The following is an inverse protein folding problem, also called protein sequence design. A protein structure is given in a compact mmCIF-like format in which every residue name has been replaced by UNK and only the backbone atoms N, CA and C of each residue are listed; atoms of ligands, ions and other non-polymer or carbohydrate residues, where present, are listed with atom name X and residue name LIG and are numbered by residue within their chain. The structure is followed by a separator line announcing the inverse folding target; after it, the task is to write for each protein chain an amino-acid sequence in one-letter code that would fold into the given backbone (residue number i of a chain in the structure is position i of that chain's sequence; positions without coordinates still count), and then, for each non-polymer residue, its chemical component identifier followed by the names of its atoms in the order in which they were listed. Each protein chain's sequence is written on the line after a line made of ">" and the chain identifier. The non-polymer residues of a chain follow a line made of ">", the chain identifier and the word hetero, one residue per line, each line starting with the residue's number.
data_IF_591861134230
#
_entry.id   IF_591861134230
#
_cell.length_a   1.000
_cell.length_b   1.000
_cell.length_c   1.000
_cell.angle_alpha   90.00
_cell.angle_beta   90.00
_cell.angle_gamma   90.00
#
_symmetry.space_group_name_H-M   'P 1'
#
loop_
_entity.id
_entity.type
_entity.pdbx_description
1 polymer ?
#
# COMPACT_ATOMS: atom_id res chain seq x y z
N UNK A 1 -0.27 3.49 -24.67
CA UNK A 1 0.67 2.21 -23.16
C UNK A 1 0.12 1.78 -23.64
N UNK A 2 0.94 -0.15 -23.62
CA UNK A 2 0.43 -1.53 -23.18
C UNK A 2 -0.06 -1.78 -22.09
N UNK A 3 -1.29 -2.28 -22.34
CA UNK A 3 -2.68 -2.58 -21.38
C UNK A 3 -1.80 -3.13 -19.83
N UNK A 4 -0.27 -4.07 -20.06
CA UNK A 4 0.11 -3.69 -19.06
C UNK A 4 0.83 -3.07 -18.06
N UNK A 5 1.19 -2.03 -18.92
CA UNK A 5 1.51 -0.72 -17.95
C UNK A 5 0.96 0.27 -17.68
N UNK A 6 -0.29 0.45 -17.85
CA UNK A 6 -1.62 1.12 -17.61
C UNK A 6 -2.20 0.48 -16.07
N UNK A 7 -2.22 -1.07 -16.23
CA UNK A 7 -2.31 -2.00 -15.31
C UNK A 7 -1.36 -1.64 -13.95
N UNK A 8 -0.74 -1.80 -14.32
CA UNK A 8 1.05 -1.54 -13.21
C UNK A 8 0.55 0.27 -12.65
N UNK A 9 0.55 0.92 -13.33
CA UNK A 9 0.51 2.27 -13.07
C UNK A 9 -0.81 2.46 -12.17
N UNK A 10 -1.88 1.71 -12.37
CA UNK A 10 -3.43 1.99 -11.35
C UNK A 10 -3.50 1.38 -10.52
N UNK A 11 -2.36 -0.09 -10.33
CA UNK A 11 -1.90 -0.73 -9.04
C UNK A 11 -1.02 -0.08 -8.17
N UNK A 12 0.00 0.66 -8.78
CA UNK A 12 0.79 1.69 -7.91
C UNK A 12 -0.18 2.76 -7.34
N UNK A 13 -0.96 3.50 -8.34
CA UNK A 13 -1.99 4.31 -7.47
C UNK A 13 -2.97 4.15 -5.87
N UNK A 14 -3.52 2.72 -6.78
CA UNK A 14 -4.57 2.49 -5.50
C UNK A 14 -3.70 1.93 -4.28
N UNK A 15 -2.16 1.31 -4.25
CA UNK A 15 -1.58 0.75 -3.28
C UNK A 15 -1.42 2.39 -2.02
N UNK A 16 -0.72 3.11 -3.31
CA UNK A 16 -0.37 4.57 -2.30
C UNK A 16 -1.41 4.98 -1.86
N UNK A 17 -2.76 5.25 -2.20
CA UNK A 17 -4.14 6.10 -2.20
C UNK A 17 -4.24 4.88 -0.78
N UNK A 18 -4.27 3.90 -0.61
CA UNK A 18 -4.72 3.25 0.46
C UNK A 18 -3.53 3.25 1.59
N UNK A 19 -2.35 3.48 1.36
CA UNK A 19 -1.02 3.56 2.10
C UNK A 19 -1.52 5.27 3.08
N UNK A 20 -2.16 6.15 1.82
CA UNK A 20 -2.64 7.23 2.63
C UNK A 20 -3.71 7.21 3.30
N UNK A 21 -4.68 6.32 2.74
CA UNK A 21 -5.80 6.18 3.76
C UNK A 21 -5.45 5.44 4.93
N UNK A 22 -4.29 4.39 5.02
CA UNK A 22 -4.33 4.30 6.82
C UNK A 22 -3.47 5.54 7.09
N UNK A 23 -2.29 5.90 7.03
CA UNK A 23 -1.97 7.11 7.49
C UNK A 23 -3.10 7.84 8.36
N UNK A 24 -3.81 8.50 7.30
CA UNK A 24 -5.24 9.24 7.96
C UNK A 24 -5.84 9.08 8.74
N UNK A 25 -6.04 8.00 8.71
CA UNK A 25 -6.75 6.99 9.65
C UNK A 25 -6.01 6.28 10.89
N UNK A 26 -5.37 6.74 10.92
CA UNK A 26 -3.89 6.14 11.79
C UNK A 26 -4.28 4.82 12.00
N UNK A 27 -4.31 3.52 10.67
CA UNK A 27 -5.09 2.53 11.38
C UNK A 27 -4.71 1.70 9.99
N UNK A 28 -4.60 0.17 10.02
CA UNK A 28 -4.25 -0.43 9.13
C UNK A 28 -4.96 -2.26 9.18
N UNK A 29 -5.20 -2.83 8.21
CA UNK A 29 -6.01 -4.13 8.36
C UNK A 29 -5.28 -4.76 8.77
N UNK A 30 -4.95 -5.80 9.37
CA UNK A 30 -3.62 -7.03 9.92
C UNK A 30 -4.45 -8.29 9.82
N UNK A 31 -4.43 -8.84 9.49
CA UNK A 31 -4.34 -10.69 8.99
C UNK A 31 -5.38 -10.99 10.03
N UNK A 32 -5.85 -11.92 10.20
CA UNK A 32 -7.01 -12.21 11.07
C UNK A 32 -7.91 -11.42 12.56
N UNK A 33 -7.23 -9.92 12.44
CA UNK A 33 -7.54 -9.15 13.47
C UNK A 33 -8.74 -8.17 12.67
N UNK A 34 -8.48 -8.18 11.57
CA UNK A 34 -9.33 -6.56 10.99
C UNK A 34 -9.02 -5.73 11.18
N UNK A 35 -9.68 -4.42 10.79
CA UNK A 35 -8.93 -3.48 11.11
C UNK A 35 -8.63 -2.58 12.28
N UNK A 36 -7.24 -2.38 12.68
CA UNK A 36 -6.86 -1.93 14.38
C UNK A 36 -6.06 -0.73 13.88
N UNK A 37 -6.26 0.32 15.11
CA UNK A 37 -5.41 1.12 14.85
C UNK A 37 -3.85 1.19 15.01
N UNK A 38 -3.08 1.92 14.96
CA UNK A 38 -2.06 2.38 14.85
C UNK A 38 -1.20 2.15 16.23
N UNK A 39 -2.38 2.37 17.52
CA UNK A 39 -2.14 2.55 19.11
C UNK A 39 -2.41 0.71 19.22
N UNK A 40 -2.83 -0.10 18.66
CA UNK A 40 -2.85 -1.55 18.93
C UNK A 40 -2.36 -2.27 18.53
N UNK A 41 -1.54 -2.15 17.17
CA UNK A 41 -0.61 -2.87 16.22
C UNK A 41 0.62 -1.90 16.07
N UNK A 42 1.28 -0.82 16.68
CA UNK A 42 2.31 -0.48 15.99
C UNK A 42 3.15 -1.04 15.12
N UNK A 43 4.10 -2.46 15.02
CA UNK A 43 4.54 -2.65 14.53
C UNK A 43 3.92 -3.26 13.42
N UNK A 44 2.52 -3.66 13.06
CA UNK A 44 2.00 -4.00 11.44
C UNK A 44 1.75 -3.32 10.72
N UNK A 45 1.57 -2.16 11.47
CA UNK A 45 1.28 -0.68 10.96
C UNK A 45 2.28 -0.42 10.19
N UNK A 46 3.32 -0.32 10.87
CA UNK A 46 4.90 0.12 10.07
C UNK A 46 4.74 -0.66 8.91
N UNK A 47 5.09 -2.11 9.44
CA UNK A 47 5.30 -3.31 8.37
C UNK A 47 4.47 -3.08 7.02
N UNK A 48 2.91 -3.08 6.83
CA UNK A 48 2.43 -2.85 6.41
C UNK A 48 2.19 -1.62 5.42
N UNK A 49 2.95 -0.20 6.16
CA UNK A 49 3.04 0.72 5.45
C UNK A 49 4.61 0.59 4.45
N UNK A 50 5.62 -0.05 4.99
CA UNK A 50 6.58 -0.06 3.85
C UNK A 50 6.31 -1.17 2.94
N UNK A 51 5.37 -2.13 3.25
CA UNK A 51 5.49 -3.30 2.08
C UNK A 51 4.14 -2.46 0.94
N UNK A 52 3.39 -1.85 1.15
CA UNK A 52 2.30 -1.15 0.13
C UNK A 52 3.39 0.20 -0.41
N UNK A 53 4.40 0.71 0.35
CA UNK A 53 4.93 1.92 -0.38
C UNK A 53 6.22 1.13 -1.05
N UNK A 54 6.90 -0.03 -1.06
CA UNK A 54 7.68 -0.70 -1.55
C UNK A 54 7.15 -1.73 -3.15
N UNK A 55 6.31 -2.04 -2.63
CA UNK A 55 5.60 -2.83 -3.63
C UNK A 55 4.66 -1.77 -4.84
N UNK A 56 4.17 -0.33 -4.83
CA UNK A 56 4.12 0.39 -5.01
C UNK A 56 4.91 1.05 -6.01
N UNK A 57 6.68 1.30 -5.11
CA UNK A 57 7.78 1.69 -5.95
C UNK A 57 7.86 0.93 -6.69
N UNK A 58 8.04 -0.46 -6.83
CA UNK A 58 8.51 -1.35 -7.60
C UNK A 58 7.53 -2.07 -8.68
N UNK A 59 6.21 -1.68 -8.52
CA UNK A 59 4.92 -1.34 -9.84
C UNK A 59 5.44 -0.05 -10.61
N UNK A 60 5.64 0.98 -10.24
CA UNK A 60 6.69 2.01 -10.90
C UNK A 60 7.44 1.92 -11.71
N UNK A 61 8.58 1.47 -11.40
CA UNK A 61 9.88 1.22 -12.16
C UNK A 61 9.43 -0.02 -13.25
N UNK A 62 8.74 -1.01 -12.35
CA UNK A 62 8.61 -1.92 -13.66
C UNK A 62 7.44 -1.37 -14.81
N UNK A 63 6.72 -0.33 -14.74
CA UNK A 63 5.84 0.15 -15.51
C UNK A 63 6.43 1.16 -16.50
N UNK A 64 7.56 1.68 -16.06
CA UNK A 64 7.95 2.66 -16.60
C UNK A 64 9.13 2.16 -17.92
N UNK A 65 9.63 0.99 -17.47
CA UNK A 65 10.28 0.26 -18.33
C UNK A 65 9.56 -0.54 -19.51
#
# INVERSE_FOLDING_TARGET
>A
METAQIVNFAIAAFLLLFAGFCWVKQGSLVKGKGWLSRAEAPKMFWVNMVVLVVIAAYMLVVGIR
#
